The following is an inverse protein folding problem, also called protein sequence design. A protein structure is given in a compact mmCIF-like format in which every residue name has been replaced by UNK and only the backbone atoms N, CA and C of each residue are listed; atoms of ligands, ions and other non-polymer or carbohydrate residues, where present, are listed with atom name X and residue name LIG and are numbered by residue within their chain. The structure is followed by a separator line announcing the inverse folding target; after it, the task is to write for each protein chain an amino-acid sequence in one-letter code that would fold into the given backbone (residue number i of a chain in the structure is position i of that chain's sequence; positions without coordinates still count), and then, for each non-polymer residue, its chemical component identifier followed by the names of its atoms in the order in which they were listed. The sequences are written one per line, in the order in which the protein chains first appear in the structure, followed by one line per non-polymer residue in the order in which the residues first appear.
data_IF_625203136585
#
_entry.id   IF_625203136585
#
_cell.length_a   1.000
_cell.length_b   1.000
_cell.length_c   1.000
_cell.angle_alpha   90.00
_cell.angle_beta   90.00
_cell.angle_gamma   90.00
#
_symmetry.space_group_name_H-M   'P 1'
#
loop_
_entity.id
_entity.type
_entity.pdbx_description
1 polymer ?
#
# COMPACT_ATOMS: atom_id res chain seq x y z
N UNK A 1 -12.03 -4.53 18.27
CA UNK A 1 -10.71 -5.50 18.12
C UNK A 1 -9.89 -4.58 17.28
N UNK A 2 -8.08 -4.52 17.56
CA UNK A 2 -7.78 -3.92 16.81
C UNK A 2 -7.44 -4.41 15.05
N UNK A 3 -7.63 -3.49 14.38
CA UNK A 3 -7.32 -3.52 12.83
C UNK A 3 -6.21 -4.07 12.71
N UNK A 4 -6.21 -5.36 11.97
CA UNK A 4 -4.58 -5.92 12.40
C UNK A 4 -3.68 -5.75 10.83
N UNK A 5 -3.16 -4.34 11.15
CA UNK A 5 -2.33 -4.28 9.95
C UNK A 5 -1.19 -4.79 9.63
N UNK A 6 -0.90 -5.62 8.45
CA UNK A 6 0.59 -6.51 8.66
C UNK A 6 1.56 -4.77 7.98
N UNK A 7 2.75 -5.55 8.04
CA UNK A 7 3.95 -4.73 7.37
C UNK A 7 4.74 -5.56 6.65
N UNK A 8 5.32 -5.45 5.71
CA UNK A 8 6.06 -5.85 4.93
C UNK A 8 7.36 -4.97 4.54
N UNK A 9 8.54 -5.71 4.71
CA UNK A 9 9.69 -4.61 3.86
C UNK A 9 10.68 -5.72 3.06
N UNK A 10 11.34 -4.59 2.31
CA UNK A 10 12.01 -4.72 1.12
C UNK A 10 13.37 -3.53 1.08
N UNK A 11 14.58 -4.00 0.34
CA UNK A 11 15.02 -2.59 0.19
C UNK A 11 14.74 -1.11 0.43
N UNK A 12 15.10 -1.50 1.91
CA UNK A 12 14.93 -0.29 2.74
C UNK A 12 13.19 0.66 2.85
N UNK A 13 12.45 -0.18 2.14
CA UNK A 13 11.04 0.41 2.27
C UNK A 13 10.52 -0.67 3.34
N UNK A 14 9.04 0.11 4.16
CA UNK A 14 8.36 -0.25 4.93
C UNK A 14 7.24 -0.20 4.87
N UNK A 15 6.24 -0.97 4.44
CA UNK A 15 4.77 -0.65 3.91
C UNK A 15 4.11 -1.26 5.09
N UNK A 16 3.04 -0.60 5.76
CA UNK A 16 2.10 -0.91 6.50
C UNK A 16 0.66 -0.72 6.22
N UNK A 17 0.07 -2.03 6.31
CA UNK A 17 -1.28 -2.11 5.55
C UNK A 17 -2.68 -3.13 6.02
N UNK A 18 -3.97 -2.58 5.39
CA UNK A 18 -4.58 -4.21 6.30
C UNK A 18 -4.59 -5.01 5.19
N UNK A 19 -4.68 -6.58 5.52
CA UNK A 19 -4.13 -7.40 4.55
C UNK A 19 -5.38 -7.98 3.74
N UNK A 20 -6.61 -7.32 4.05
CA UNK A 20 -7.44 -7.30 3.11
C UNK A 20 -7.93 -6.60 2.45
N UNK A 21 -7.04 -5.48 2.14
CA UNK A 21 -6.79 -4.53 1.23
C UNK A 21 -5.88 -4.78 -0.03
N UNK A 22 -4.47 -4.77 0.41
CA UNK A 22 -3.25 -5.34 -0.37
C UNK A 22 -3.00 -6.42 -0.81
N UNK A 23 -2.97 -6.79 -2.02
CA UNK A 23 -2.89 -7.97 -2.99
C UNK A 23 -1.15 -7.84 -2.93
N UNK A 24 -0.71 -6.81 -3.11
CA UNK A 24 0.45 -6.27 -3.82
C UNK A 24 0.95 -4.87 -3.52
N UNK A 25 2.25 -4.66 -2.83
CA UNK A 25 2.52 -3.17 -2.78
C UNK A 25 3.80 -3.14 -3.74
N UNK A 26 3.97 -2.20 -4.10
CA UNK A 26 5.28 -1.62 -5.53
C UNK A 26 5.90 -0.53 -5.52
N UNK A 27 7.01 -0.08 -5.15
CA UNK A 27 7.51 1.43 -5.47
C UNK A 27 8.39 0.92 -6.71
N UNK A 28 8.31 1.71 -7.76
CA UNK A 28 8.79 2.19 -9.15
C UNK A 28 9.50 3.36 -9.12
N UNK A 29 10.81 3.16 -9.11
CA UNK A 29 11.87 4.32 -9.64
C UNK A 29 12.34 4.23 -10.58
N UNK A 30 13.83 5.10 -10.59
CA UNK A 30 15.22 4.87 -11.68
C UNK A 30 15.95 3.65 -11.85
N UNK A 31 15.61 2.94 -10.63
CA UNK A 31 16.33 1.84 -10.02
C UNK A 31 15.65 0.46 -10.55
N UNK A 32 14.81 0.87 -11.08
CA UNK A 32 13.68 -0.15 -11.38
C UNK A 32 12.10 -0.53 -10.43
N UNK A 33 11.42 -1.46 -10.23
CA UNK A 33 10.26 -1.97 -9.67
C UNK A 33 10.97 -3.31 -8.24
N UNK A 34 10.89 -2.42 -7.20
CA UNK A 34 10.68 -3.11 -5.92
C UNK A 34 9.03 -3.53 -5.69
N UNK A 35 8.82 -5.02 -5.58
CA UNK A 35 7.73 -5.13 -4.68
C UNK A 35 7.92 -5.81 -3.44
N UNK A 36 7.99 -5.10 -2.60
CA UNK A 36 7.44 -4.72 -1.02
C UNK A 36 6.66 -5.97 -0.29
N UNK A 37 5.79 -6.71 -0.53
CA UNK A 37 4.73 -7.04 -0.68
C UNK A 37 3.93 -7.73 -1.69
N UNK A 38 3.72 -8.87 -1.76
CA UNK A 38 3.25 -9.65 -2.21
C UNK A 38 2.31 -11.15 -1.53
N UNK A 39 1.07 -11.03 -1.85
CA UNK A 39 -0.19 -11.90 -1.20
C UNK A 39 0.30 -13.68 -1.43
N UNK A 40 0.51 -14.09 -0.56
CA UNK A 40 0.85 -15.78 -0.65
C UNK A 40 -0.52 -16.49 -1.27
N UNK A 41 -1.54 -16.34 0.11
CA UNK A 41 -2.25 -17.11 0.16
C UNK A 41 -3.79 -15.96 0.79
N UNK A 42 -4.44 -16.63 0.70
CA UNK A 42 -6.08 -15.86 1.11
C UNK A 42 -5.99 -15.51 2.81
N UNK A 43 -6.37 -13.81 2.40
CA UNK A 43 -5.97 -13.51 4.16
C UNK A 43 -7.84 -14.31 4.93
N UNK A 44 -7.63 -14.68 5.99
CA UNK A 44 -8.88 -15.16 6.77
C UNK A 44 -9.45 -13.48 7.42
N UNK A 45 -10.23 -13.52 7.59
CA UNK A 45 -11.47 -12.28 8.37
C UNK A 45 -11.61 -12.95 9.27
N UNK A 46 -11.46 -14.11 10.06
CA UNK A 46 -11.94 -14.67 11.33
C UNK A 46 -13.16 -14.29 11.86
N UNK A 47 -14.32 -14.13 11.25
CA UNK A 47 -15.59 -13.68 11.25
C UNK A 47 -15.89 -11.78 11.36
N UNK A 48 -14.87 -11.31 11.00
CA UNK A 48 -14.82 -9.96 10.99
C UNK A 48 -15.54 -9.41 9.46
N UNK A 49 -16.19 -8.59 9.54
CA UNK A 49 -16.51 -7.88 8.05
C UNK A 49 -15.58 -7.21 7.14
N UNK A 50 -15.44 -7.21 5.78
CA UNK A 50 -14.35 -6.46 5.28
C UNK A 50 -14.15 -5.37 5.25
N UNK A 51 -13.12 -4.57 5.80
CA UNK A 51 -12.49 -2.98 6.06
C UNK A 51 -12.82 -1.94 5.11
N UNK A 52 -13.77 -1.18 5.44
CA UNK A 52 -14.37 0.02 4.56
C UNK A 52 -13.39 1.46 4.82
N UNK A 53 -12.60 1.30 5.72
CA UNK A 53 -11.54 1.88 5.94
C UNK A 53 -10.48 1.27 5.34
N UNK A 54 -9.13 2.27 4.37
CA UNK A 54 -7.84 1.44 4.29
C UNK A 54 -6.60 2.78 4.82
N UNK A 55 -5.90 1.93 5.98
CA UNK A 55 -4.92 2.82 5.95
C UNK A 55 -3.56 2.44 5.48
N UNK A 56 -2.84 2.94 4.76
CA UNK A 56 -1.12 2.67 4.12
C UNK A 56 -0.59 3.48 4.63
N UNK A 57 0.18 3.13 4.94
CA UNK A 57 1.96 3.69 5.73
C UNK A 57 3.01 2.99 4.70
N UNK A 58 3.65 4.25 4.07
CA UNK A 58 5.33 4.00 3.46
C UNK A 58 5.85 4.49 4.36
N UNK A 59 6.82 3.59 4.46
CA UNK A 59 8.54 4.76 4.81
C UNK A 59 9.89 4.12 4.22
N UNK A 60 10.61 4.87 4.70
CA UNK A 60 12.12 4.91 3.97
C UNK A 60 12.22 5.16 3.07
N UNK A 61 13.21 3.46 1.68
CA UNK A 61 13.48 4.28 0.58
C UNK A 61 14.81 5.14 0.56
N UNK A 62 15.31 5.63 -0.76
CA UNK A 62 16.13 6.20 -1.64
C UNK A 62 15.69 7.59 -0.75
N UNK A 63 14.83 7.91 -0.57
CA UNK A 63 14.23 9.24 -0.17
C UNK A 63 13.94 9.47 1.03
N UNK A 64 13.63 8.46 2.00
CA UNK A 64 13.72 8.81 3.37
C UNK A 64 12.47 9.16 3.80
N UNK A 65 11.02 8.39 3.02
CA UNK A 65 9.44 8.78 2.98
C UNK A 65 9.23 8.45 4.38
N UNK A 66 8.26 9.15 4.54
CA UNK A 66 7.39 9.20 5.46
C UNK A 66 5.54 9.46 5.11
N UNK A 67 5.30 8.47 4.39
CA UNK A 67 3.74 9.05 4.21
C UNK A 67 2.76 7.83 4.20
N UNK A 68 1.31 8.10 4.90
CA UNK A 68 0.35 7.66 5.63
C UNK A 68 -0.85 8.08 4.26
N UNK A 69 -1.87 7.49 3.98
CA UNK A 69 -2.65 7.33 3.15
C UNK A 69 -3.87 6.92 4.13
N UNK A 70 -5.10 7.54 3.95
CA UNK A 70 -6.49 6.82 4.59
C UNK A 70 -7.26 7.27 4.21
N UNK A 71 -8.25 6.11 3.22
CA UNK A 71 -9.34 6.16 2.26
C UNK A 71 -10.49 5.39 2.86
N UNK A 72 -11.54 6.37 3.20
CA UNK A 72 -12.72 5.76 3.42
C UNK A 72 -13.33 5.02 1.67
N UNK A 73 -13.79 3.45 1.61
CA UNK A 73 -14.37 2.98 0.73
C UNK A 73 -15.22 1.77 1.26
N UNK A 74 -16.58 2.50 1.63
CA UNK A 74 -17.51 1.97 2.20
C UNK A 74 -17.98 0.48 1.33
N UNK A 75 -18.08 1.24 -0.04
CA UNK A 75 -18.80 0.43 -0.88
C UNK A 75 -17.39 -0.65 -1.47
N UNK A 76 -16.20 -0.83 -1.05
CA UNK A 76 -15.10 -1.90 -1.46
C UNK A 76 -15.50 -1.49 -2.86
N UNK A 77 -15.00 -0.17 -3.34
CA UNK A 77 -14.73 -0.14 -5.22
C UNK A 77 -13.50 0.44 -5.52
N UNK A 78 -12.56 0.44 -4.59
CA UNK A 78 -11.12 1.30 -4.70
C UNK A 78 -10.27 -0.02 -5.29
N UNK A 79 -9.80 -0.26 -6.84
CA UNK A 79 -9.06 -1.03 -7.18
C UNK A 79 -7.53 -1.37 -6.99
N UNK A 80 -6.90 0.22 -6.72
CA UNK A 80 -5.71 0.56 -6.33
C UNK A 80 -5.28 1.93 -5.66
N UNK A 81 -4.44 1.78 -4.92
CA UNK A 81 -3.78 3.32 -4.55
C UNK A 81 -3.07 3.55 -5.55
N UNK A 82 -2.40 4.61 -6.02
CA UNK A 82 -1.55 5.21 -7.02
C UNK A 82 -0.99 6.15 -6.47
N UNK A 83 0.74 6.57 -5.57
CA UNK A 83 1.01 7.39 -5.26
C UNK A 83 2.39 8.11 -5.92
N UNK A 84 2.25 9.34 -6.71
CA UNK A 84 3.74 9.69 -7.35
C UNK A 84 4.18 10.45 -6.34
N UNK A 85 5.65 10.17 -6.33
CA UNK A 85 6.83 10.92 -5.00
C UNK A 85 7.20 11.62 -5.69
N UNK A 86 7.39 12.88 -5.63
CA UNK A 86 8.64 13.75 -6.28
C UNK A 86 9.55 14.18 -5.46
N UNK A 87 10.77 14.17 -6.33
CA UNK A 87 11.92 14.65 -5.05
C UNK A 87 11.89 16.29 -4.60
N UNK A 88 13.25 16.35 -4.36
CA UNK A 88 13.31 17.97 -3.69
C UNK A 88 13.07 18.69 -5.04
N UNK A 89 12.42 19.90 -4.72
CA UNK A 89 12.10 20.55 -5.71
C UNK A 89 12.86 22.26 -4.82
N UNK A 90 13.41 22.76 -5.82
CA UNK A 90 14.06 23.89 -5.73
C UNK A 90 12.98 24.67 -5.37
N UNK A 91 13.63 26.13 -4.57
CA UNK A 91 12.45 27.10 -4.60
C UNK A 91 11.71 27.75 -5.48
N UNK A 92 12.56 27.79 -6.42
CA UNK A 92 12.33 28.72 -8.09
C UNK A 92 11.31 27.83 -8.90
N UNK A 93 11.23 26.12 -8.23
CA UNK A 93 9.82 25.62 -9.07
C UNK A 93 8.70 25.61 -8.33
N UNK A 94 8.87 26.36 -7.53
CA UNK A 94 6.83 26.35 -6.53
C UNK A 94 6.04 27.65 -7.16
N UNK A 95 5.19 26.73 -7.91
CA UNK A 95 4.34 27.83 -9.09
C UNK A 95 4.70 28.00 -10.68
N UNK A 96 6.05 27.19 -10.70
CA UNK A 96 5.99 27.24 -12.35
C UNK A 96 5.09 26.15 -13.19
N UNK A 97 5.12 26.40 -14.10
CA UNK A 97 4.20 25.12 -15.18
C UNK A 97 4.90 23.73 -15.37
N UNK A 98 6.24 23.84 -14.83
CA UNK A 98 7.19 22.78 -15.41
C UNK A 98 6.80 21.44 -14.32
N UNK A 99 6.48 20.59 -15.70
CA UNK A 99 6.01 19.21 -15.25
C UNK A 99 7.10 18.56 -14.56
N UNK A 100 7.19 18.06 -13.90
CA UNK A 100 8.70 17.48 -13.07
C UNK A 100 8.02 15.46 -13.24
N UNK A 101 8.30 14.95 -13.33
CA UNK A 101 8.56 13.15 -13.48
C UNK A 101 8.81 13.23 -12.33
N UNK A 102 7.89 11.97 -11.43
CA UNK A 102 7.83 11.95 -10.30
C UNK A 102 9.20 11.05 -10.54
N UNK A 103 9.79 10.57 -9.20
CA UNK A 103 11.08 9.98 -8.58
C UNK A 103 10.64 8.68 -8.11
N UNK A 104 9.69 8.38 -7.59
CA UNK A 104 9.17 7.05 -6.95
C UNK A 104 7.55 6.92 -7.40
N UNK A 105 7.20 5.99 -7.86
CA UNK A 105 6.22 5.34 -7.53
C UNK A 105 5.33 4.41 -6.45
N UNK A 106 4.53 4.85 -5.63
CA UNK A 106 4.01 3.75 -4.79
C UNK A 106 3.02 3.21 -5.20
N UNK A 107 2.48 2.24 -5.37
CA UNK A 107 1.08 0.90 -5.93
C UNK A 107 0.77 0.23 -5.48
N UNK A 108 -0.38 0.29 -4.00
CA UNK A 108 -1.13 -0.60 -3.61
C UNK A 108 -2.34 -1.11 -4.21
N UNK A 109 -2.09 -2.46 -5.03
CA UNK A 109 -3.40 -3.11 -5.13
C UNK A 109 -4.26 -3.61 -4.53
N UNK A 110 -5.41 -3.45 -4.83
CA UNK A 110 -6.59 -4.01 -3.96
C UNK A 110 -7.12 -5.48 -4.54
N UNK A 111 -6.68 -6.46 -5.27
CA UNK A 111 -6.91 -7.25 -5.51
C UNK A 111 -6.73 -8.62 -4.39
N UNK A 112 -6.67 -8.07 -3.26
CA UNK A 112 -6.42 -9.17 -2.09
C UNK A 112 -7.65 -10.68 -1.86
N UNK A 113 -6.89 -11.26 -2.22
CA UNK A 113 -7.96 -12.37 -1.52
C UNK A 113 -8.54 -12.79 -0.78
N UNK A 114 -9.53 -12.44 0.03
CA UNK A 114 -9.95 -12.70 1.26
C UNK A 114 -10.50 -14.01 1.38
N UNK A 115 -10.62 -14.88 2.74
CA UNK A 115 -11.35 -16.13 2.19
C UNK A 115 -12.66 -15.61 3.17
N UNK A 116 -13.66 -16.24 2.91
CA UNK A 116 -15.22 -16.20 3.48
C UNK A 116 -15.10 -16.26 4.70
N UNK A 117 -16.12 -15.88 5.82
CA UNK A 117 -16.35 -15.43 7.33
C UNK A 117 -16.16 -17.26 8.25
N UNK A 118 -16.62 -18.34 7.01
CA UNK A 118 -16.74 -19.40 7.78
C UNK A 118 -15.24 -20.68 7.11
N UNK A 119 -14.01 -19.85 6.43
CA UNK A 119 -13.28 -20.58 6.23
C UNK A 119 -12.33 -21.45 7.38
N UNK A 120 -12.60 -22.09 7.88
CA UNK A 120 -11.95 -22.28 9.53
C UNK A 120 -10.50 -23.49 8.73
N UNK A 121 -9.42 -22.50 9.56
CA UNK A 121 -8.15 -22.64 9.25
C UNK A 121 -7.99 -24.46 9.06
N UNK A 122 -7.23 -24.81 7.84
CA UNK A 122 -6.98 -26.25 8.11
C UNK A 122 -5.77 -26.84 9.57
N UNK A 123 -6.77 -27.06 10.34
CA UNK A 123 -6.08 -27.46 11.84
C UNK A 123 -4.86 -28.03 11.63
N UNK A 124 -3.69 -27.58 12.71
CA UNK A 124 -2.51 -28.09 12.17
C UNK A 124 -1.99 -29.38 11.97
#
# INVERSE_FOLDING_TARGET
MPDEHATAEKNNYTVTFHPAFASRCVVTGEDGECEVYKQSAPHHLNGQAHPKKHRIHLKGGKFDRDVSLEIDDPKHAIKQIHVELYGDRAPADIGSDKVFPAVETFTAFNTAQTCPPNCLEPGP
#
